data_IF_159960338706
#
_entry.id   IF_159960338706
#
_cell.length_a   1.000
_cell.length_b   1.000
_cell.length_c   1.000
_cell.angle_alpha   90.00
_cell.angle_beta   90.00
_cell.angle_gamma   90.00
#
_symmetry.space_group_name_H-M   'P 1'
#
loop_
_entity.id
_entity.type
_entity.pdbx_description
1 polymer ?
#
# COMPACT_ATOMS: atom_id res chain seq x y z
N UNK A 1 -26.24 3.04 -18.17
CA UNK A 1 -25.77 4.28 -17.70
C UNK A 1 -24.90 4.97 -18.83
N UNK A 2 -24.76 5.96 -19.52
CA UNK A 2 -23.93 6.84 -20.45
C UNK A 2 -23.25 7.44 -19.55
N UNK A 3 -21.95 8.00 -19.48
CA UNK A 3 -20.63 8.66 -18.68
C UNK A 3 -20.39 9.72 -19.60
N UNK A 4 -20.81 11.30 -19.20
CA UNK A 4 -20.26 12.12 -19.88
C UNK A 4 -19.29 12.85 -19.66
N UNK A 5 -17.83 13.34 -19.96
CA UNK A 5 -16.41 13.69 -20.13
C UNK A 5 -16.62 15.66 -20.40
N UNK A 6 -16.76 16.11 -19.88
CA UNK A 6 -16.30 17.58 -20.01
C UNK A 6 -14.77 18.21 -19.18
N UNK A 7 -13.85 18.50 -20.09
CA UNK A 7 -13.14 19.14 -20.22
C UNK A 7 -12.69 20.48 -20.94
N UNK A 8 -11.63 21.25 -20.38
CA UNK A 8 -10.31 22.23 -21.06
C UNK A 8 -9.58 21.73 -21.43
N UNK A 9 -8.91 21.06 -22.82
CA UNK A 9 -7.95 20.66 -22.82
C UNK A 9 -6.58 21.37 -21.96
N UNK A 10 -6.57 22.44 -21.40
CA UNK A 10 -5.64 23.12 -21.07
C UNK A 10 -5.74 22.95 -19.50
N UNK A 11 -6.47 22.31 -19.14
CA UNK A 11 -7.16 22.68 -17.85
C UNK A 11 -7.78 21.50 -17.35
N UNK A 12 -7.09 20.32 -17.21
CA UNK A 12 -7.67 18.66 -16.92
C UNK A 12 -7.96 18.61 -15.65
N UNK A 13 -7.46 19.27 -14.77
CA UNK A 13 -7.58 19.02 -13.12
C UNK A 13 -9.32 19.45 -13.11
N UNK A 14 -9.71 20.14 -13.90
CA UNK A 14 -11.33 20.91 -13.73
C UNK A 14 -12.35 19.67 -14.61
N UNK A 15 -11.67 18.35 -14.67
CA UNK A 15 -12.79 17.29 -15.57
C UNK A 15 -13.47 17.00 -15.10
N UNK A 16 -14.61 17.42 -15.41
CA UNK A 16 -15.99 17.34 -15.01
C UNK A 16 -16.62 15.81 -15.66
N UNK A 17 -17.33 14.99 -14.48
CA UNK A 17 -17.74 13.57 -15.09
C UNK A 17 -19.13 13.48 -14.56
N UNK A 18 -19.96 13.43 -15.25
CA UNK A 18 -21.69 13.74 -15.48
C UNK A 18 -22.14 11.75 -15.44
N UNK A 19 -23.18 11.73 -15.62
CA UNK A 19 -24.47 10.73 -16.14
C UNK A 19 -24.40 10.19 -14.76
N UNK A 20 -23.89 9.75 -14.22
CA UNK A 20 -24.61 8.97 -13.03
C UNK A 20 -24.61 9.59 -11.14
N UNK A 21 -25.53 9.08 -10.42
CA UNK A 21 -25.34 9.74 -9.21
C UNK A 21 -23.55 9.72 -8.64
N UNK A 22 -23.44 8.42 -8.37
CA UNK A 22 -21.94 8.42 -7.96
C UNK A 22 -20.79 9.81 -8.34
N UNK A 23 -21.31 10.16 -9.98
CA UNK A 23 -20.41 10.72 -10.41
C UNK A 23 -20.43 12.52 -9.66
N UNK A 24 -21.93 12.78 -9.70
CA UNK A 24 -22.22 13.99 -8.76
C UNK A 24 -21.70 13.35 -7.58
N UNK A 25 -22.10 12.84 -6.73
CA UNK A 25 -21.14 13.31 -5.20
C UNK A 25 -19.81 13.27 -5.46
N UNK A 26 -18.69 12.71 -6.55
CA UNK A 26 -17.80 13.23 -6.81
C UNK A 26 -17.43 13.96 -6.82
N UNK A 27 -17.95 15.16 -7.68
CA UNK A 27 -17.44 16.36 -8.79
C UNK A 27 -18.06 16.99 -6.93
N UNK A 28 -19.10 16.94 -6.43
CA UNK A 28 -19.52 17.60 -4.97
C UNK A 28 -18.36 17.75 -4.13
N UNK A 29 -17.73 16.57 -4.11
CA UNK A 29 -17.26 16.05 -3.03
C UNK A 29 -15.79 17.14 -3.60
N UNK A 30 -14.83 17.34 -4.90
CA UNK A 30 -13.75 17.79 -5.62
C UNK A 30 -14.21 18.86 -5.29
N UNK A 31 -15.51 19.83 -5.32
CA UNK A 31 -15.70 21.65 -5.49
C UNK A 31 -15.66 21.81 -4.02
N UNK A 32 -16.37 21.05 -2.61
CA UNK A 32 -16.15 21.48 -1.76
C UNK A 32 -14.27 21.14 -0.77
N UNK A 33 -13.44 20.48 -1.39
CA UNK A 33 -11.63 20.43 -1.40
C UNK A 33 -11.16 21.24 -1.62
N UNK A 34 -11.86 21.81 -2.89
CA UNK A 34 -11.11 22.75 -4.16
C UNK A 34 -10.02 23.88 -3.69
N UNK A 35 -10.43 24.62 -2.66
CA UNK A 35 -9.87 25.45 -1.44
C UNK A 35 -9.18 25.27 -0.36
N UNK A 36 -9.54 24.00 0.54
CA UNK A 36 -9.31 23.32 1.70
C UNK A 36 -7.66 23.16 1.55
N UNK A 37 -7.51 23.38 3.08
CA UNK A 37 -6.32 22.63 3.53
C UNK A 37 -5.90 21.26 3.79
N UNK A 38 -4.79 20.44 3.56
CA UNK A 38 -4.45 19.19 3.77
C UNK A 38 -5.08 18.72 4.73
N UNK A 39 -5.46 19.23 6.26
CA UNK A 39 -6.16 18.45 7.04
C UNK A 39 -7.55 18.81 7.17
N UNK A 40 -8.08 19.90 6.60
CA UNK A 40 -9.40 19.99 6.28
C UNK A 40 -10.33 19.64 4.53
N UNK A 41 -9.11 19.12 4.04
CA UNK A 41 -9.61 17.98 3.29
C UNK A 41 -9.60 16.47 3.80
N UNK A 42 -9.03 16.10 4.72
CA UNK A 42 -8.72 14.71 5.48
C UNK A 42 -10.15 14.69 6.31
N UNK A 43 -10.76 15.75 7.05
CA UNK A 43 -11.64 15.92 7.73
C UNK A 43 -13.07 15.56 6.88
N UNK A 44 -13.49 16.36 5.38
CA UNK A 44 -14.47 16.41 4.68
C UNK A 44 -14.18 14.91 4.22
N UNK A 45 -13.09 13.97 3.89
CA UNK A 45 -13.12 13.06 3.46
C UNK A 45 -13.75 12.06 4.10
N UNK A 46 -13.14 11.92 5.65
CA UNK A 46 -13.86 11.18 6.70
C UNK A 46 -15.21 11.78 6.73
N UNK A 47 -15.84 12.98 6.82
CA UNK A 47 -17.53 13.27 6.94
C UNK A 47 -18.45 12.53 5.40
N UNK A 48 -17.43 12.67 4.46
CA UNK A 48 -18.23 11.81 3.50
C UNK A 48 -18.52 10.47 3.29
N UNK A 49 -17.46 9.96 3.46
CA UNK A 49 -17.44 8.79 3.51
C UNK A 49 -18.77 7.85 4.70
N UNK A 50 -18.58 8.64 5.91
CA UNK A 50 -19.91 8.41 6.93
C UNK A 50 -21.16 8.62 6.31
N UNK A 51 -21.67 10.17 5.92
CA UNK A 51 -22.21 10.32 4.90
C UNK A 51 -23.78 9.64 3.73
N UNK A 52 -22.16 9.02 3.12
CA UNK A 52 -22.26 7.96 2.28
C UNK A 52 -21.40 6.75 1.97
N UNK A 53 -21.91 5.72 3.10
CA UNK A 53 -21.00 4.24 3.52
C UNK A 53 -21.55 3.47 2.12
N UNK A 54 -22.50 3.88 1.56
CA UNK A 54 -22.70 2.77 0.40
C UNK A 54 -22.64 2.87 -0.97
N UNK A 55 -22.04 4.19 -1.24
CA UNK A 55 -20.83 5.08 -2.06
C UNK A 55 -19.78 3.96 -2.66
N UNK A 56 -19.58 3.93 -4.36
CA UNK A 56 -18.58 3.33 -4.43
C UNK A 56 -17.37 4.35 -4.35
N UNK A 57 -17.56 5.19 -4.14
CA UNK A 57 -17.08 6.61 -4.01
C UNK A 57 -16.45 6.76 -2.54
N UNK A 58 -16.92 6.65 -1.89
CA UNK A 58 -16.19 6.33 -0.90
C UNK A 58 -15.23 5.95 -0.48
N UNK A 59 -15.45 4.00 -0.91
CA UNK A 59 -14.16 3.14 -0.71
C UNK A 59 -12.75 3.99 -2.27
N UNK A 60 -13.11 4.86 -3.20
CA UNK A 60 -12.25 5.39 -3.60
C UNK A 60 -11.62 6.80 -2.30
N UNK A 61 -12.18 7.53 -1.88
CA UNK A 61 -12.16 8.63 -1.36
C UNK A 61 -10.81 8.26 -0.17
N UNK A 62 -11.65 7.02 0.90
CA UNK A 62 -10.92 6.07 1.65
C UNK A 62 -9.53 5.59 1.79
N UNK A 63 -9.32 5.02 0.26
CA UNK A 63 -8.11 5.01 -0.31
C UNK A 63 -7.18 5.90 -0.50
N UNK A 64 -7.62 7.08 -0.98
CA UNK A 64 -7.00 8.10 -1.66
C UNK A 64 -6.73 9.02 -1.03
N UNK A 65 -7.19 9.16 0.78
CA UNK A 65 -7.15 10.06 1.67
C UNK A 65 -6.40 9.82 2.97
N UNK A 66 -6.55 8.52 3.16
CA UNK A 66 -6.45 7.63 4.50
C UNK A 66 -5.22 6.48 3.75
N UNK A 67 -4.90 6.11 2.75
CA UNK A 67 -4.25 4.97 2.53
C UNK A 67 -2.99 4.62 1.75
N UNK A 68 -3.36 5.57 0.52
CA UNK A 68 -2.58 5.67 -0.84
C UNK A 68 -1.58 7.30 -0.78
N UNK A 69 -0.95 7.85 0.87
CA UNK A 69 -0.68 8.90 1.02
C UNK A 69 0.83 8.58 1.87
N UNK A 70 1.36 9.61 2.16
CA UNK A 70 2.81 9.51 2.08
C UNK A 70 2.81 9.26 3.94
N UNK A 71 1.57 9.52 4.36
CA UNK A 71 1.57 9.19 5.97
C UNK A 71 0.05 8.16 5.99
N UNK A 72 0.12 7.12 5.69
CA UNK A 72 -1.41 6.11 5.96
C UNK A 72 -1.20 6.25 7.12
N UNK A 73 -2.94 6.30 7.32
CA UNK A 73 -3.71 6.25 8.66
C UNK A 73 -4.75 5.01 8.43
N UNK A 74 -3.66 4.18 8.66
CA UNK A 74 -4.63 2.54 8.38
C UNK A 74 -5.51 2.16 9.77
N UNK A 75 -5.79 2.37 10.78
CA UNK A 75 -6.56 3.32 11.81
C UNK A 75 -7.81 3.98 11.50
N UNK A 76 -7.84 4.90 11.30
CA UNK A 76 -8.99 5.40 10.37
C UNK A 76 -9.81 4.86 9.67
N UNK A 77 -8.70 4.60 8.48
CA UNK A 77 -9.53 3.71 7.31
C UNK A 77 -10.40 2.63 7.62
N UNK A 78 -9.54 1.67 8.36
CA UNK A 78 -10.53 0.28 8.86
C UNK A 78 -11.54 0.82 9.67
N UNK A 79 -11.74 2.08 10.18
CA UNK A 79 -12.83 2.71 11.12
C UNK A 79 -13.90 2.99 9.84
N UNK A 80 -13.65 3.51 8.89
CA UNK A 80 -14.14 3.62 7.62
C UNK A 80 -14.90 2.50 7.00
N UNK A 81 -14.10 1.77 6.69
CA UNK A 81 -14.31 0.34 6.01
C UNK A 81 -15.22 -0.60 6.42
N UNK A 82 -15.33 -0.27 8.35
CA UNK A 82 -16.35 -1.08 8.86
C UNK A 82 -17.59 -0.30 9.10
N UNK A 83 -18.03 1.36 8.70
CA UNK A 83 -18.98 1.72 8.59
C UNK A 83 -19.70 1.50 7.18
N UNK A 84 -18.76 1.38 6.05
CA UNK A 84 -18.87 0.84 4.83
C UNK A 84 -19.62 -0.71 4.70
N UNK A 85 -19.48 -1.54 5.18
CA UNK A 85 -19.23 -2.97 5.92
C UNK A 85 -20.86 -2.80 6.79
N UNK A 86 -20.93 -1.88 7.30
CA UNK A 86 -22.03 -1.89 8.00
C UNK A 86 -23.70 -2.00 7.03
N UNK A 87 -22.78 -0.79 6.44
CA UNK A 87 -24.19 -0.31 5.05
C UNK A 87 -23.96 -1.54 4.17
N UNK A 88 -23.12 -2.03 3.81
CA UNK A 88 -23.40 -3.13 3.02
C UNK A 88 -22.55 -4.50 3.36
N UNK A 89 -23.51 -4.95 4.07
CA UNK A 89 -22.70 -6.32 4.57
C UNK A 89 -22.96 -7.55 3.83
N UNK A 90 -23.35 -7.68 2.30
CA UNK A 90 -23.30 -8.38 1.81
C UNK A 90 -22.05 -8.55 0.66
N UNK A 91 -21.17 -7.31 0.67
CA UNK A 91 -20.00 -6.76 0.04
C UNK A 91 -18.71 -7.51 0.64
N UNK A 92 -18.36 -8.98 0.45
CA UNK A 92 -17.27 -9.96 0.56
C UNK A 92 -16.08 -8.87 0.44
N UNK A 93 -15.60 -7.86 -0.94
CA UNK A 93 -14.77 -6.88 -1.21
C UNK A 93 -14.22 -6.04 0.04
N UNK A 94 -15.38 -5.19 0.68
CA UNK A 94 -15.44 -4.68 1.96
C UNK A 94 -14.90 -5.64 2.56
N UNK A 95 -15.40 -6.45 3.13
CA UNK A 95 -14.61 -7.68 4.47
C UNK A 95 -13.31 -7.69 4.22
N UNK A 96 -13.04 -8.46 3.00
CA UNK A 96 -11.74 -8.55 2.74
C UNK A 96 -10.35 -7.55 2.65
N UNK A 97 -10.68 -6.06 2.15
CA UNK A 97 -10.27 -5.14 2.23
C UNK A 97 -9.91 -4.26 4.02
N UNK A 98 -10.93 -4.34 4.19
CA UNK A 98 -10.79 -4.53 6.07
C UNK A 98 -9.85 -5.12 6.67
N UNK A 99 -9.68 -6.80 6.07
CA UNK A 99 -9.01 -7.64 7.11
C UNK A 99 -7.37 -7.51 6.63
N UNK A 100 -6.75 -6.67 5.05
CA UNK A 100 -5.93 -6.49 5.11
C UNK A 100 -5.48 -5.10 5.68
N UNK A 101 -6.38 -4.37 5.79
CA UNK A 101 -5.84 -3.27 6.06
C UNK A 101 -5.55 -3.27 7.68
N UNK A 102 -6.15 -4.01 8.50
CA UNK A 102 -6.39 -4.40 9.75
C UNK A 102 -4.88 -5.11 10.03
N UNK A 103 -4.36 -5.78 9.42
CA UNK A 103 -3.46 -6.30 9.38
C UNK A 103 -1.96 -5.21 9.37
N UNK A 104 -1.87 -4.44 8.49
CA UNK A 104 -0.82 -3.42 8.27
C UNK A 104 -1.16 -2.87 9.39
N UNK A 105 -2.38 -1.99 9.88
CA UNK A 105 -2.27 -1.48 10.97
C UNK A 105 -1.64 -1.88 12.20
N UNK A 106 -1.21 -3.20 12.39
CA UNK A 106 -0.28 -4.02 13.38
C UNK A 106 0.82 -3.44 13.17
N UNK A 107 1.54 -2.78 11.91
CA UNK A 107 2.94 -2.43 11.73
C UNK A 107 3.21 -1.12 12.42
N UNK A 108 3.58 -1.01 13.44
CA UNK A 108 4.20 0.79 13.93
C UNK A 108 5.49 0.50 14.19
N UNK A 109 5.92 1.97 14.60
CA UNK A 109 7.17 2.55 15.18
C UNK A 109 7.20 2.10 16.63
N UNK A 110 7.80 1.46 16.90
CA UNK A 110 8.37 0.71 18.67
C UNK A 110 7.30 -0.32 18.97
N UNK A 111 6.53 -0.91 17.55
CA UNK A 111 5.94 -2.17 18.22
C UNK A 111 7.15 -3.31 17.59
N UNK A 112 6.75 -4.73 17.88
CA UNK A 112 7.26 -5.80 17.68
C UNK A 112 6.65 -5.92 16.10
N UNK A 113 7.81 -6.51 15.19
CA UNK A 113 7.35 -6.93 13.77
C UNK A 113 6.30 -8.00 13.59
N UNK A 114 4.89 -8.39 13.28
CA UNK A 114 4.21 -9.40 13.11
C UNK A 114 4.86 -10.89 12.76
N UNK A 115 4.17 -11.61 13.57
CA UNK A 115 4.61 -12.96 13.08
C UNK A 115 4.39 -13.30 11.99
N UNK A 116 5.59 -13.60 11.20
CA UNK A 116 5.41 -14.37 9.62
C UNK A 116 5.90 -15.21 9.34
N UNK A 117 5.92 -16.56 8.76
CA UNK A 117 6.82 -17.50 7.87
C UNK A 117 6.74 -17.83 6.67
N UNK A 118 7.75 -17.61 6.00
CA UNK A 118 7.58 -17.66 4.57
C UNK A 118 8.96 -18.65 4.00
N UNK A 119 8.88 -18.87 2.82
CA UNK A 119 10.10 -19.52 2.20
C UNK A 119 10.87 -18.23 1.28
N UNK A 120 11.82 -18.45 0.78
CA UNK A 120 12.78 -17.49 0.33
C UNK A 120 12.92 -18.36 -1.25
N UNK A 121 13.18 -17.82 -1.95
CA UNK A 121 13.63 -18.27 -3.87
C UNK A 121 14.66 -19.34 -3.62
N UNK A 122 15.28 -19.51 -2.53
CA UNK A 122 15.93 -21.24 -1.87
C UNK A 122 15.06 -21.89 -1.51
N UNK A 123 13.95 -21.94 -0.81
CA UNK A 123 13.12 -22.76 -0.35
C UNK A 123 13.49 -22.72 1.25
N UNK A 124 14.19 -21.85 1.59
CA UNK A 124 14.70 -21.51 3.12
C UNK A 124 13.61 -20.82 3.69
N UNK A 125 13.06 -21.61 4.88
CA UNK A 125 12.15 -21.02 5.78
C UNK A 125 12.38 -19.21 6.83
N UNK A 126 11.60 -18.27 6.75
CA UNK A 126 12.25 -16.94 7.35
C UNK A 126 11.01 -16.47 8.07
N UNK A 127 11.38 -16.36 8.92
CA UNK A 127 10.36 -16.03 10.21
C UNK A 127 10.76 -14.79 10.64
N UNK A 128 10.04 -13.77 11.50
CA UNK A 128 10.51 -13.07 12.34
C UNK A 128 11.03 -13.47 13.37
N UNK A 129 10.80 -14.48 14.18
CA UNK A 129 12.07 -15.14 15.28
C UNK A 129 13.75 -14.80 14.12
N UNK A 130 13.73 -14.99 13.27
CA UNK A 130 14.93 -15.42 12.46
C UNK A 130 16.21 -13.85 12.79
N UNK A 131 15.06 -13.04 13.11
CA UNK A 131 16.00 -11.56 13.01
C UNK A 131 15.80 -11.18 14.35
N UNK A 132 15.16 -11.78 15.47
CA UNK A 132 15.10 -11.30 16.94
C UNK A 132 17.05 -11.37 17.07
N UNK A 133 17.21 -10.14 18.00
CA UNK A 133 18.35 -10.18 18.68
C UNK A 133 19.18 -9.40 17.78
N UNK A 134 18.88 -8.83 16.26
CA UNK A 134 20.00 -8.09 15.33
C UNK A 134 19.07 -6.91 15.20
N UNK A 135 20.14 -6.29 14.63
CA UNK A 135 19.43 -4.92 13.60
C UNK A 135 18.79 -5.58 12.66
N UNK A 136 17.37 -5.56 11.87
CA UNK A 136 17.24 -6.39 10.66
C UNK A 136 16.77 -5.44 10.17
N UNK A 137 16.79 -5.29 8.71
CA UNK A 137 16.27 -4.33 7.36
C UNK A 137 15.83 -5.30 6.62
N UNK A 138 14.04 -4.86 6.96
CA UNK A 138 13.14 -5.60 6.03
C UNK A 138 12.86 -4.65 4.58
N UNK A 139 12.55 -4.94 2.93
CA UNK A 139 13.13 -4.22 2.13
C UNK A 139 11.99 -4.41 1.25
N UNK A 140 11.45 -3.62 0.23
CA UNK A 140 10.29 -4.06 -0.59
C UNK A 140 11.07 -3.76 -1.86
N UNK A 141 11.15 -4.06 -3.14
CA UNK A 141 12.34 -3.79 -4.35
C UNK A 141 11.23 -4.61 -5.17
N UNK A 142 12.14 -3.76 -6.75
CA UNK A 142 11.71 -4.46 -7.76
C UNK A 142 12.39 -4.59 -8.76
N UNK A 143 12.88 -5.11 -9.73
CA UNK A 143 13.96 -5.51 -11.12
C UNK A 143 13.20 -3.98 -11.83
N UNK A 144 12.19 -3.90 -12.07
CA UNK A 144 11.48 -2.87 -13.18
C UNK A 144 11.62 -1.03 -12.50
N UNK A 145 12.43 -1.15 -11.14
CA UNK A 145 11.80 0.19 -10.27
C UNK A 145 13.50 0.78 -10.44
N UNK A 146 14.00 1.38 -10.78
CA UNK A 146 15.38 1.99 -10.49
C UNK A 146 15.76 2.44 -9.37
N UNK A 147 15.12 3.21 -8.65
CA UNK A 147 15.68 3.11 -7.35
C UNK A 147 15.42 2.39 -6.37
N UNK A 148 14.57 1.10 -6.30
CA UNK A 148 15.03 0.57 -5.56
C UNK A 148 16.19 -0.66 -6.10
N UNK A 149 16.29 -0.98 -7.03
CA UNK A 149 17.56 -1.32 -7.43
C UNK A 149 18.93 -0.46 -7.08
N UNK A 150 19.07 0.26 -7.02
CA UNK A 150 19.79 1.35 -6.20
C UNK A 150 20.18 1.04 -4.94
N UNK A 151 18.71 1.15 -4.12
CA UNK A 151 18.83 1.05 -2.60
C UNK A 151 19.16 -0.72 -2.52
N UNK A 152 19.17 -1.72 -3.31
CA UNK A 152 19.86 -2.70 -2.96
C UNK A 152 20.91 -2.52 -3.11
N UNK A 153 21.73 -2.40 -3.75
CA UNK A 153 22.72 -2.12 -4.36
C UNK A 153 23.53 -1.19 -2.56
N UNK A 154 23.12 -0.27 -2.47
CA UNK A 154 23.56 0.29 -0.89
C UNK A 154 23.67 -0.38 0.05
N UNK A 155 22.11 -1.37 0.65
CA UNK A 155 22.44 -2.48 1.28
C UNK A 155 23.55 -3.13 1.20
N UNK A 156 23.88 -3.48 -0.07
CA UNK A 156 24.81 -4.81 0.23
C UNK A 156 26.60 -4.30 0.47
N UNK A 157 26.36 -2.76 0.16
CA UNK A 157 27.65 -2.09 1.17
C UNK A 157 27.04 -2.52 2.48
N UNK A 158 26.24 -1.79 3.20
CA UNK A 158 26.15 -2.15 4.50
C UNK A 158 25.80 -3.35 5.05
N UNK A 159 25.27 -3.99 3.98
CA UNK A 159 25.70 -5.56 4.74
C UNK A 159 27.01 -6.20 5.02
N UNK A 160 27.71 -5.75 4.24
CA UNK A 160 29.24 -6.16 4.04
C UNK A 160 30.03 -5.34 5.17
N UNK A 161 29.73 -4.08 5.39
CA UNK A 161 30.40 -3.41 6.38
C UNK A 161 30.02 -3.76 7.61
N UNK A 162 28.59 -4.34 7.85
CA UNK A 162 28.19 -4.36 9.40
C UNK A 162 28.45 -5.89 9.74
N UNK A 163 29.26 -7.14 9.00
CA UNK A 163 30.11 -8.09 9.37
C UNK A 163 29.33 -9.35 10.56
N UNK A 164 27.96 -9.59 9.93
CA UNK A 164 27.03 -10.16 10.64
C UNK A 164 25.76 -9.59 11.33
N UNK A 165 26.13 -8.53 12.10
CA UNK A 165 25.66 -7.55 12.68
C UNK A 165 24.36 -7.04 12.14
N UNK A 166 24.30 -7.42 10.83
CA UNK A 166 22.79 -6.90 10.11
C UNK A 166 22.04 -7.86 9.29
N UNK A 167 20.96 -8.29 9.77
CA UNK A 167 20.04 -9.01 8.92
C UNK A 167 19.06 -8.16 8.16
N UNK A 168 19.16 -8.55 6.75
CA UNK A 168 18.33 -8.42 5.90
C UNK A 168 17.45 -8.90 5.05
N UNK A 169 15.89 -8.70 4.96
CA UNK A 169 15.27 -9.75 4.41
C UNK A 169 14.45 -8.60 3.25
N UNK A 170 14.81 -9.27 1.91
CA UNK A 170 14.00 -8.60 0.44
C UNK A 170 12.84 -9.18 0.35
N UNK A 171 12.02 -8.61 0.32
CA UNK A 171 10.54 -8.45 -0.92
C UNK A 171 10.89 -8.09 -2.49
N UNK A 172 10.74 -8.90 -3.07
CA UNK A 172 10.52 -9.05 -4.64
C UNK A 172 9.33 -9.12 -5.07
N UNK A 173 8.76 -7.94 -5.81
CA UNK A 173 7.48 -8.10 -5.83
C UNK A 173 7.65 -8.11 -8.18
N UNK A 174 8.67 -8.79 -8.36
CA UNK A 174 8.78 -9.46 -9.91
C UNK A 174 7.47 -10.40 -9.93
N UNK A 175 7.33 -10.47 -11.43
CA UNK A 175 6.02 -11.50 -11.47
C UNK A 175 7.05 -13.00 -11.71
N UNK A 176 8.17 -13.08 -11.88
CA UNK A 176 9.38 -14.22 -12.02
C UNK A 176 10.01 -14.35 -10.63
N UNK A 177 10.06 -15.66 -10.42
CA UNK A 177 10.85 -16.04 -9.25
C UNK A 177 12.42 -16.53 -9.83
N UNK A 178 12.21 -16.86 -11.32
CA UNK A 178 13.53 -17.16 -11.84
C UNK A 178 14.24 -15.98 -12.53
N UNK A 179 13.25 -14.98 -12.68
CA UNK A 179 14.21 -13.73 -13.17
C UNK A 179 14.80 -13.18 -11.17
N UNK A 180 14.06 -13.24 -10.61
CA UNK A 180 14.33 -12.61 -9.18
C UNK A 180 15.42 -13.22 -8.68
N UNK A 181 15.79 -14.53 -9.06
CA UNK A 181 16.60 -15.36 -8.21
C UNK A 181 18.15 -14.97 -9.45
N UNK A 182 17.56 -14.87 -10.78
CA UNK A 182 19.21 -14.45 -11.31
C UNK A 182 19.91 -13.47 -10.96
N UNK A 183 18.63 -12.29 -10.72
CA UNK A 183 19.47 -11.31 -10.66
C UNK A 183 20.02 -11.29 -9.20
N UNK A 184 19.81 -11.64 -8.13
CA UNK A 184 20.29 -12.05 -6.89
C UNK A 184 21.83 -12.52 -6.85
N UNK A 185 21.65 -13.54 -8.19
CA UNK A 185 22.98 -14.77 -8.21
C UNK A 185 24.03 -13.52 -8.53
N UNK A 186 23.66 -12.67 -9.72
CA UNK A 186 24.27 -11.66 -10.93
C UNK A 186 24.91 -10.89 -9.89
N UNK A 187 23.98 -9.63 -8.74
CA UNK A 187 24.19 -9.41 -7.77
C UNK A 187 25.37 -9.65 -6.35
N UNK A 188 25.34 -11.03 -6.34
CA UNK A 188 26.02 -11.57 -5.11
C UNK A 188 25.18 -11.26 -3.70
N UNK A 189 23.88 -11.26 -3.52
CA UNK A 189 23.50 -10.87 -2.71
C UNK A 189 23.03 -12.67 -1.70
N UNK A 190 23.54 -12.29 0.02
CA UNK A 190 23.66 -12.95 0.20
C UNK A 190 22.81 -13.25 1.82
N UNK A 191 21.75 -12.40 1.55
CA UNK A 191 20.37 -12.56 2.32
C UNK A 191 19.44 -13.27 2.14
N UNK A 192 18.03 -13.44 2.95
CA UNK A 192 16.89 -14.04 2.08
C UNK A 192 16.05 -12.99 1.27
N UNK A 193 16.03 -13.73 0.37
CA UNK A 193 14.53 -12.89 -0.61
C UNK A 193 13.68 -13.72 -0.52
N UNK A 194 12.78 -13.39 -0.81
CA UNK A 194 11.17 -13.39 -1.02
C UNK A 194 10.56 -12.95 -1.87
N UNK A 195 10.29 -13.92 -2.99
CA UNK A 195 9.72 -13.86 -4.21
C UNK A 195 8.11 -14.58 -4.96
N UNK A 196 7.31 -14.68 -4.50
CA UNK A 196 6.26 -15.49 -4.65
C UNK A 196 5.73 -15.22 -6.78
N UNK A 197 6.00 -14.42 -7.23
CA UNK A 197 6.09 -14.28 -8.34
C UNK A 197 4.21 -13.57 -8.62
N UNK A 198 3.53 -13.45 -7.59
CA UNK A 198 2.02 -13.01 -7.69
C UNK A 198 2.13 -11.35 -7.56
N UNK A 199 3.18 -10.72 -7.69
CA UNK A 199 3.63 -9.39 -7.81
C UNK A 199 2.48 -8.38 -6.73
N UNK A 200 2.44 -9.05 -5.72
CA UNK A 200 1.81 -8.70 -4.40
C UNK A 200 2.25 -8.46 -2.99
#
# INVERSE_FOLDING_TARGET
KTVKLSADASHLKELEVTGTDENKLMNKFRKQIAAASPPEVAKYAEQFVLDHPESAVSVYITRKYFIATAQPDYKKAVKLLKAMRQAQPKNGMLAQYERQLASLGKIRKGKPLPAFSVKDIYGKTVTNASLKGHTAVVTVWATWNYDSQSFQRRLQDLYRRANGKLKIVSICLDPSVTQCKRNMERDSVKWSVICDGNML
#
